data_IF_535630804071
#
_entry.id   IF_535630804071
#
_cell.length_a   1.000
_cell.length_b   1.000
_cell.length_c   1.000
_cell.angle_alpha   90.00
_cell.angle_beta   90.00
_cell.angle_gamma   90.00
#
_symmetry.space_group_name_H-M   'P 1'
#
loop_
_entity.id
_entity.type
_entity.pdbx_description
1 polymer ?
#
# COMPACT_ATOMS: atom_id res chain seq x y z
N UNK A 1 -16.17 -0.87 -14.16
CA UNK A 1 -15.16 -0.55 -13.59
C UNK A 1 -14.28 -2.10 -12.73
N UNK A 2 -15.05 -3.03 -11.80
CA UNK A 2 -15.27 -4.14 -11.40
C UNK A 2 -14.59 -5.27 -11.98
N UNK A 3 -15.40 -5.87 -12.86
CA UNK A 3 -14.70 -7.00 -13.62
C UNK A 3 -13.57 -6.41 -14.68
N UNK A 4 -12.98 -5.28 -14.83
CA UNK A 4 -11.90 -4.64 -15.22
C UNK A 4 -10.96 -5.16 -14.23
N UNK A 5 -10.46 -4.69 -13.08
CA UNK A 5 -10.51 -5.18 -11.71
C UNK A 5 -9.85 -6.48 -11.49
N UNK A 6 -11.16 -7.55 -11.42
CA UNK A 6 -10.67 -8.64 -11.10
C UNK A 6 -10.06 -9.56 -12.45
N UNK A 7 -10.45 -8.46 -13.68
CA UNK A 7 -9.83 -9.51 -14.99
C UNK A 7 -8.40 -9.26 -14.98
N UNK A 8 -7.92 -7.81 -14.51
CA UNK A 8 -6.57 -7.49 -14.33
C UNK A 8 -5.78 -8.07 -13.01
N UNK A 9 -6.40 -8.57 -12.07
CA UNK A 9 -5.64 -8.95 -11.08
C UNK A 9 -5.50 -10.70 -11.40
N UNK A 10 -6.34 -11.28 -11.92
CA UNK A 10 -6.53 -12.88 -12.30
C UNK A 10 -5.67 -12.83 -13.62
N UNK A 11 -4.81 -12.05 -14.42
CA UNK A 11 -3.94 -11.80 -15.49
C UNK A 11 -3.31 -12.15 -14.75
N UNK A 12 -2.64 -11.12 -13.92
CA UNK A 12 -1.56 -10.29 -12.94
C UNK A 12 -1.29 -11.51 -11.17
N UNK A 13 -2.02 -12.73 -11.48
CA UNK A 13 -2.09 -13.42 -10.03
C UNK A 13 -0.72 -14.39 -10.48
N UNK A 14 -0.08 -14.98 -11.40
CA UNK A 14 1.51 -15.12 -12.07
C UNK A 14 2.35 -14.81 -12.04
N UNK A 15 2.27 -13.35 -12.05
CA UNK A 15 3.16 -12.17 -11.88
C UNK A 15 3.89 -12.03 -10.49
N UNK A 16 2.64 -12.10 -9.22
CA UNK A 16 3.17 -12.37 -8.17
C UNK A 16 3.46 -13.58 -7.81
N UNK A 17 3.31 -14.37 -8.54
CA UNK A 17 3.68 -15.99 -7.79
C UNK A 17 5.25 -15.75 -8.38
N UNK A 18 5.87 -15.45 -9.54
CA UNK A 18 6.94 -15.51 -10.40
C UNK A 18 7.90 -14.77 -9.37
N UNK A 19 6.84 -13.03 -8.83
CA UNK A 19 8.10 -12.27 -8.71
C UNK A 19 8.26 -12.95 -7.01
N UNK A 20 7.48 -13.28 -6.04
CA UNK A 20 7.54 -14.11 -4.99
C UNK A 20 8.65 -15.55 -5.52
N UNK A 21 9.26 -16.35 -5.61
CA UNK A 21 9.92 -16.88 -6.52
C UNK A 21 11.07 -16.69 -6.70
N UNK A 22 10.91 -15.47 -7.77
CA UNK A 22 12.31 -14.92 -8.12
C UNK A 22 12.89 -14.16 -6.68
N UNK A 23 12.29 -13.14 -5.86
CA UNK A 23 12.82 -12.87 -4.72
C UNK A 23 12.76 -13.72 -3.31
N UNK A 24 12.89 -14.96 -3.59
CA UNK A 24 12.48 -15.86 -2.10
C UNK A 24 13.91 -15.82 -1.21
N UNK A 25 14.89 -15.53 -2.22
CA UNK A 25 16.26 -15.73 -1.22
C UNK A 25 16.68 -14.44 -0.41
N UNK A 26 15.74 -13.60 -1.53
CA UNK A 26 16.34 -12.08 -1.04
C UNK A 26 15.68 -11.92 0.26
N UNK A 27 14.10 -12.65 0.11
CA UNK A 27 13.05 -11.94 1.12
C UNK A 27 13.34 -12.72 2.40
N UNK A 28 14.03 -14.27 2.39
CA UNK A 28 14.90 -15.27 3.20
C UNK A 28 15.67 -14.17 3.99
N UNK A 29 16.56 -13.69 3.50
CA UNK A 29 17.61 -12.56 4.37
C UNK A 29 16.84 -11.73 5.08
N UNK A 30 15.95 -11.21 4.39
CA UNK A 30 15.08 -9.83 5.20
C UNK A 30 14.51 -11.10 6.28
N UNK A 31 13.53 -11.50 6.32
CA UNK A 31 13.02 -12.68 7.40
C UNK A 31 14.27 -12.91 8.66
N UNK A 32 15.33 -13.25 8.09
CA UNK A 32 16.12 -13.56 8.60
C UNK A 32 16.75 -12.74 9.53
N UNK A 33 16.90 -11.46 9.05
CA UNK A 33 17.45 -10.48 9.76
C UNK A 33 16.67 -9.32 11.00
N UNK A 34 15.26 -9.49 10.34
CA UNK A 34 14.25 -8.41 10.99
C UNK A 34 13.73 -9.39 11.99
N UNK A 35 13.49 -10.49 11.89
CA UNK A 35 12.59 -11.55 12.63
C UNK A 35 13.33 -12.83 13.48
N UNK A 36 14.80 -12.47 13.35
CA UNK A 36 15.72 -13.68 13.43
C UNK A 36 15.07 -14.88 12.77
N UNK A 37 14.35 -15.13 11.83
CA UNK A 37 14.12 -16.70 11.30
C UNK A 37 15.32 -17.48 10.77
N UNK A 38 14.93 -18.77 11.19
CA UNK A 38 15.71 -19.89 10.51
C UNK A 38 15.43 -20.13 9.23
N UNK A 39 16.32 -21.10 8.58
CA UNK A 39 15.99 -21.19 7.59
C UNK A 39 14.69 -21.87 7.03
N UNK A 40 14.12 -23.22 8.05
CA UNK A 40 13.11 -23.64 7.95
C UNK A 40 11.74 -23.10 8.15
N UNK A 41 12.04 -22.17 9.27
CA UNK A 41 10.81 -21.01 9.06
C UNK A 41 10.27 -20.24 8.08
N UNK A 42 11.91 -19.94 7.38
CA UNK A 42 11.36 -19.00 6.04
C UNK A 42 10.61 -19.84 5.22
N UNK A 43 11.24 -20.75 4.75
CA UNK A 43 11.43 -21.82 4.08
C UNK A 43 9.44 -21.95 3.86
N UNK A 44 8.90 -22.59 5.46
CA UNK A 44 7.58 -22.53 6.01
C UNK A 44 6.92 -21.45 5.19
N UNK A 45 7.04 -20.22 5.99
CA UNK A 45 6.68 -18.59 5.79
C UNK A 45 6.37 -18.14 3.78
N UNK A 46 7.15 -18.51 2.87
CA UNK A 46 7.26 -18.64 1.68
C UNK A 46 6.37 -19.30 1.06
N UNK A 47 6.53 -20.81 1.55
CA UNK A 47 5.66 -21.93 0.74
C UNK A 47 3.93 -21.67 1.43
N UNK A 48 3.93 -21.38 2.32
CA UNK A 48 2.50 -21.05 2.77
C UNK A 48 2.31 -19.76 1.66
N UNK A 49 2.72 -18.88 1.71
CA UNK A 49 1.87 -17.38 0.91
C UNK A 49 2.09 -17.83 -0.76
N UNK A 50 2.86 -19.11 -1.11
CA UNK A 50 2.69 -19.61 -2.18
C UNK A 50 1.96 -20.10 -2.68
N UNK A 51 1.03 -21.34 -1.24
CA UNK A 51 0.26 -21.80 -1.57
C UNK A 51 -1.24 -21.20 -1.32
N UNK A 52 -1.13 -20.22 -0.77
CA UNK A 52 -2.23 -19.21 -0.12
C UNK A 52 -2.69 -18.59 -1.97
N UNK A 53 -1.44 -18.02 -2.28
CA UNK A 53 -2.06 -17.40 -3.95
C UNK A 53 -2.35 -18.58 -5.19
N UNK A 54 -2.00 -20.28 -4.36
CA UNK A 54 -1.97 -20.85 -5.69
C UNK A 54 -4.02 -21.29 -5.50
N UNK A 55 -4.27 -21.50 -4.34
CA UNK A 55 -5.36 -21.62 -3.87
C UNK A 55 -6.44 -20.71 -4.78
N UNK A 56 -6.26 -19.69 -5.15
CA UNK A 56 -6.77 -17.97 -5.37
C UNK A 56 -6.72 -18.54 -7.02
N UNK A 57 -5.61 -19.05 -7.46
CA UNK A 57 -5.40 -19.37 -9.31
C UNK A 57 -6.82 -20.66 -9.23
N UNK A 58 -7.19 -21.32 -8.68
CA UNK A 58 -7.96 -22.15 -8.65
C UNK A 58 -9.39 -21.99 -7.75
N UNK A 59 -9.19 -21.47 -7.43
CA UNK A 59 -10.39 -20.70 -6.79
C UNK A 59 -11.68 -20.11 -7.72
N UNK A 60 -12.97 -20.72 -7.76
CA UNK A 60 -14.06 -20.02 -8.82
C UNK A 60 -14.16 -18.97 -8.49
N UNK A 61 -15.07 -18.44 -9.46
CA UNK A 61 -15.05 -16.54 -9.88
C UNK A 61 -15.33 -16.34 -8.59
N UNK A 62 -15.24 -15.59 -7.83
CA UNK A 62 -15.15 -14.79 -6.76
C UNK A 62 -16.30 -14.03 -7.17
N UNK A 63 -17.69 -14.16 -6.44
CA UNK A 63 -19.08 -13.53 -6.52
C UNK A 63 -18.75 -12.11 -5.55
N UNK A 64 -18.42 -11.38 -5.96
CA UNK A 64 -19.04 -9.31 -5.39
C UNK A 64 -18.39 -9.27 -4.56
N UNK A 65 -17.99 -7.38 -4.00
CA UNK A 65 -17.49 -7.60 -3.18
C UNK A 65 -17.16 -5.92 -2.95
N UNK A 66 -18.20 -4.84 -2.06
CA UNK A 66 -18.51 -3.49 -2.32
C UNK A 66 -17.33 -3.07 -1.66
N UNK A 67 -16.42 -3.59 -0.58
CA UNK A 67 -15.39 -3.17 0.41
C UNK A 67 -14.36 -2.59 -0.17
N UNK A 68 -13.66 -1.46 -0.21
CA UNK A 68 -12.72 -0.96 -0.02
C UNK A 68 -11.76 -1.60 1.30
N UNK A 69 -11.16 -2.56 0.60
CA UNK A 69 -10.26 -3.65 1.89
C UNK A 69 -8.84 -2.90 2.20
N UNK A 70 -8.89 -2.95 3.77
CA UNK A 70 -7.35 -2.40 4.36
C UNK A 70 -6.72 -3.75 4.77
N UNK A 71 -5.56 -4.24 4.33
CA UNK A 71 -5.16 -5.11 4.42
C UNK A 71 -3.24 -4.87 5.14
N UNK A 72 -3.31 -5.41 6.26
CA UNK A 72 -1.75 -5.06 7.10
C UNK A 72 -1.12 -5.98 6.88
N UNK A 73 0.20 -5.92 6.63
CA UNK A 73 1.05 -6.85 6.68
C UNK A 73 1.69 -7.18 8.85
N UNK A 74 1.54 -7.61 9.07
CA UNK A 74 1.49 -8.06 10.42
C UNK A 74 2.84 -8.60 10.89
N UNK A 75 3.45 -7.81 12.28
CA UNK A 75 4.36 -8.42 12.60
C UNK A 75 5.21 -9.78 13.06
N UNK A 76 4.14 -10.71 12.96
CA UNK A 76 4.31 -12.02 13.65
C UNK A 76 3.50 -13.14 12.54
N UNK A 77 3.34 -12.46 11.15
CA UNK A 77 2.65 -13.05 10.28
C UNK A 77 3.46 -12.11 8.71
N UNK A 78 4.52 -12.59 8.47
CA UNK A 78 5.27 -11.96 7.40
C UNK A 78 4.67 -12.42 5.95
N UNK A 79 4.24 -11.79 4.82
CA UNK A 79 3.57 -12.18 3.81
C UNK A 79 1.94 -12.39 3.95
N UNK A 80 1.32 -12.96 4.79
CA UNK A 80 0.24 -13.10 4.96
C UNK A 80 -0.67 -11.88 4.55
N UNK A 81 -0.61 -10.50 4.26
CA UNK A 81 -1.27 -9.74 3.46
C UNK A 81 -1.62 -10.31 2.24
N UNK A 82 -0.32 -10.87 1.47
CA UNK A 82 -0.64 -11.10 0.32
C UNK A 82 -2.02 -11.89 -0.87
N UNK A 83 -1.86 -13.04 0.12
CA UNK A 83 -3.86 -13.44 -0.30
C UNK A 83 -4.75 -12.80 0.06
N UNK A 84 -5.34 -12.04 1.03
CA UNK A 84 -6.46 -11.60 1.41
C UNK A 84 -5.85 -10.51 0.75
N UNK A 85 -5.24 -9.52 0.14
CA UNK A 85 -5.16 -8.76 -0.83
C UNK A 85 -5.61 -9.09 -1.90
N UNK A 86 -4.63 -9.98 -2.59
CA UNK A 86 -5.21 -10.59 -4.31
C UNK A 86 -6.76 -11.10 -3.93
N UNK A 87 -7.04 -11.59 -3.16
CA UNK A 87 -8.25 -12.09 -3.11
C UNK A 87 -9.30 -10.71 -2.79
N UNK A 88 -9.41 -9.64 -2.55
CA UNK A 88 -10.08 -8.83 -2.78
C UNK A 88 -9.96 -8.16 -4.34
N UNK A 89 -8.75 -8.14 -4.60
CA UNK A 89 -8.66 -7.39 -6.19
C UNK A 89 -9.57 -8.26 -7.05
N UNK A 90 -9.57 -9.69 -6.65
CA UNK A 90 -10.05 -10.92 -7.72
C UNK A 90 -11.34 -10.34 -7.63
N UNK A 91 -12.16 -10.23 -6.55
CA UNK A 91 -13.73 -9.53 -6.15
C UNK A 91 -13.87 -8.18 -6.74
N UNK A 92 -12.96 -7.28 -7.65
CA UNK A 92 -12.78 -6.31 -8.07
C UNK A 92 -12.88 -5.02 -7.09
N UNK A 93 -12.47 -5.22 -5.70
CA UNK A 93 -12.44 -4.00 -4.80
C UNK A 93 -10.99 -3.40 -4.65
N UNK A 94 -11.15 -1.93 -4.46
CA UNK A 94 -9.70 -1.53 -4.61
C UNK A 94 -9.41 -1.54 -2.87
N UNK A 95 -8.06 -2.41 -2.56
CA UNK A 95 -7.13 -2.61 -1.80
C UNK A 95 -5.93 -1.60 -0.87
N UNK A 96 -6.35 -1.06 0.40
CA UNK A 96 -5.33 -0.79 0.60
C UNK A 96 -4.63 -1.56 1.66
N UNK A 97 -3.25 -1.31 1.67
CA UNK A 97 -2.43 -2.34 1.67
C UNK A 97 -1.21 -1.21 2.66
N UNK A 98 -0.93 -2.20 4.06
CA UNK A 98 -0.10 -1.02 4.87
C UNK A 98 0.73 -2.09 5.52
N UNK A 99 1.71 -2.10 6.70
CA UNK A 99 2.63 -2.49 7.27
C UNK A 99 2.06 -2.20 9.02
N UNK A 100 2.05 -3.08 10.16
CA UNK A 100 1.99 -3.39 11.50
C UNK A 100 3.35 -2.66 11.79
N UNK A 101 3.29 -1.71 12.97
CA UNK A 101 4.53 -0.90 13.54
C UNK A 101 5.72 -2.65 13.94
N UNK A 102 6.81 -2.71 13.18
CA UNK A 102 7.44 -3.79 13.53
C UNK A 102 7.03 -4.23 12.46
N UNK A 103 6.44 -4.97 11.06
CA UNK A 103 6.57 -6.15 9.81
C UNK A 103 7.90 -5.79 9.34
N UNK A 104 7.92 -7.05 9.09
CA UNK A 104 8.75 -6.99 7.79
C UNK A 104 8.34 -6.10 5.74
N UNK A 105 7.10 -5.87 5.58
CA UNK A 105 7.22 -5.17 4.87
C UNK A 105 7.15 -5.76 3.59
N UNK A 106 7.92 -6.91 3.63
CA UNK A 106 7.65 -7.51 2.21
C UNK A 106 7.38 -8.01 1.32
N UNK A 107 5.73 -7.86 1.94
CA UNK A 107 4.24 -7.77 1.29
C UNK A 107 3.84 -6.73 0.51
N UNK A 108 4.06 -5.93 1.70
CA UNK A 108 3.78 -4.41 1.29
C UNK A 108 4.28 -4.16 -0.25
N UNK A 109 5.94 -4.81 0.24
CA UNK A 109 7.06 -4.14 -1.11
C UNK A 109 6.45 -4.65 -2.40
N UNK A 110 6.37 -6.36 -2.60
CA UNK A 110 6.40 -7.03 -3.90
C UNK A 110 4.82 -6.58 -4.02
N UNK A 111 3.96 -6.36 -3.36
CA UNK A 111 2.21 -5.89 -3.67
C UNK A 111 2.73 -4.60 -4.91
N UNK A 112 3.34 -3.56 -4.24
CA UNK A 112 3.74 -1.91 -4.68
C UNK A 112 4.34 -2.37 -5.81
N UNK A 113 5.36 -3.29 -6.33
CA UNK A 113 5.90 -3.48 -7.49
C UNK A 113 4.70 -3.75 -8.53
N UNK A 114 4.04 -4.51 -8.37
CA UNK A 114 2.65 -4.70 -9.52
C UNK A 114 1.72 -3.50 -9.56
N UNK A 115 2.10 -2.11 -8.58
CA UNK A 115 0.80 -0.84 -8.90
C UNK A 115 0.86 -0.87 -10.17
N UNK A 116 1.45 -0.34 -10.95
CA UNK A 116 1.69 0.22 -12.10
C UNK A 116 1.15 -0.77 -13.10
N UNK A 117 0.97 -1.71 -13.07
CA UNK A 117 0.46 -3.13 -13.98
C UNK A 117 -0.63 -3.45 -13.68
N UNK A 118 -1.31 -2.73 -12.54
CA UNK A 118 -2.61 -2.89 -12.23
C UNK A 118 -3.32 -1.40 -11.57
N UNK A 119 -3.12 -0.88 -13.27
CA UNK A 119 -4.01 0.69 -13.17
C UNK A 119 -5.05 0.26 -13.88
N UNK A 120 -6.24 1.11 -13.62
CA UNK A 120 -7.32 1.11 -14.71
C UNK A 120 -7.38 2.75 -14.23
N UNK A 121 -7.76 3.24 -15.64
CA UNK A 121 -7.70 4.88 -16.48
C UNK A 121 -6.62 5.79 -16.07
N UNK A 122 -5.75 4.68 -15.57
CA UNK A 122 -4.39 6.11 -15.45
C UNK A 122 -4.09 6.46 -14.20
N UNK A 123 -5.09 5.45 -13.25
CA UNK A 123 -4.81 5.55 -12.02
C UNK A 123 -4.65 4.09 -11.02
N UNK A 124 -3.78 4.00 -10.36
CA UNK A 124 -3.43 2.66 -9.73
C UNK A 124 -4.86 1.75 -9.14
N UNK A 125 -4.99 0.36 -9.30
CA UNK A 125 -6.53 -0.29 -8.49
C UNK A 125 -6.24 -0.44 -7.21
N UNK A 126 -4.52 -0.33 -6.61
CA UNK A 126 -5.06 -0.28 -4.97
C UNK A 126 -3.61 0.85 -4.75
N UNK A 127 -3.91 1.28 -3.99
CA UNK A 127 -3.41 2.44 -2.51
C UNK A 127 -2.39 1.89 -1.86
N UNK A 128 -0.93 1.70 -1.91
CA UNK A 128 -0.17 1.48 -0.63
C UNK A 128 -0.30 2.77 0.19
N UNK A 129 -0.97 2.26 1.43
CA UNK A 129 -0.50 3.24 2.51
C UNK A 129 0.55 2.55 3.34
N UNK A 130 1.73 3.49 3.41
CA UNK A 130 2.80 2.81 4.43
C UNK A 130 3.31 3.27 5.96
N UNK A 131 2.62 2.36 6.02
CA UNK A 131 3.06 2.72 8.13
C UNK A 131 3.55 2.32 8.85
N UNK A 132 4.66 3.10 9.06
CA UNK A 132 5.88 2.64 10.07
C UNK A 132 7.14 1.41 9.68
N UNK A 133 8.07 2.56 9.00
CA UNK A 133 9.17 1.93 8.46
C UNK A 133 10.52 2.82 8.01
N UNK A 134 11.60 2.22 7.52
CA UNK A 134 12.79 3.21 6.74
C UNK A 134 12.25 4.31 5.79
N UNK A 135 11.38 3.65 5.19
CA UNK A 135 10.73 5.07 4.12
C UNK A 135 9.86 5.81 4.53
N UNK A 136 9.62 5.82 5.82
CA UNK A 136 8.84 6.38 6.55
C UNK A 136 10.22 7.58 7.34
N UNK A 137 11.46 7.31 7.81
CA UNK A 137 12.17 8.17 7.66
C UNK A 137 11.99 8.76 6.69
N UNK A 138 12.68 8.65 5.57
CA UNK A 138 12.58 9.35 4.56
C UNK A 138 12.39 10.25 4.25
N UNK A 139 10.56 9.62 4.41
CA UNK A 139 9.41 10.53 4.22
C UNK A 139 9.13 12.02 4.78
N UNK A 140 9.62 11.46 6.52
CA UNK A 140 9.76 12.31 7.35
C UNK A 140 10.95 13.38 7.10
N UNK A 141 12.05 12.84 6.54
CA UNK A 141 13.13 13.66 6.19
C UNK A 141 12.52 15.10 5.14
N UNK A 142 11.95 14.39 3.77
CA UNK A 142 11.53 14.63 2.96
C UNK A 142 10.25 15.62 3.31
N UNK A 143 9.59 15.26 4.04
CA UNK A 143 8.13 16.08 4.45
C UNK A 143 9.25 17.65 5.80
N UNK A 144 10.03 17.29 6.34
CA UNK A 144 10.66 18.16 7.48
C UNK A 144 11.61 19.24 6.20
N UNK A 145 12.06 18.99 5.23
CA UNK A 145 12.59 19.57 4.09
C UNK A 145 12.34 20.10 3.68
N UNK A 146 11.36 19.96 2.67
CA UNK A 146 10.02 20.44 1.93
C UNK A 146 8.26 20.44 2.20
N UNK A 147 8.12 20.28 3.56
CA UNK A 147 6.54 20.76 3.91
C UNK A 147 6.08 21.98 4.12
N UNK A 148 7.40 23.41 3.90
CA UNK A 148 7.31 25.06 3.69
C UNK A 148 6.39 24.87 2.06
N UNK A 149 7.60 24.05 1.30
CA UNK A 149 7.21 23.77 0.09
C UNK A 149 5.89 23.44 -0.47
N UNK A 150 5.46 22.15 0.07
CA UNK A 150 4.01 21.51 0.11
C UNK A 150 2.62 22.88 0.35
N UNK A 151 3.08 23.79 1.34
CA UNK A 151 1.97 24.25 1.94
C UNK A 151 1.98 25.66 0.86
N UNK A 152 2.95 26.09 0.60
CA UNK A 152 3.20 26.62 -0.72
C UNK A 152 2.37 26.88 -1.65
N UNK A 153 2.47 25.15 -2.28
CA UNK A 153 1.92 24.63 -3.62
C UNK A 153 0.94 24.58 -3.54
N UNK A 154 -0.08 24.18 -1.84
CA UNK A 154 -1.07 24.10 -1.75
C UNK A 154 -1.89 25.54 -1.86
N UNK A 155 -1.59 26.37 -1.38
CA UNK A 155 -2.08 27.87 -1.47
C UNK A 155 -2.35 28.55 -2.99
N UNK A 156 -1.21 27.92 -3.16
CA UNK A 156 -1.03 28.01 -5.06
C UNK A 156 -2.25 27.25 -5.96
N UNK A 157 -2.16 26.18 -5.75
CA UNK A 157 -3.12 25.07 -6.13
C UNK A 157 -5.00 25.22 -5.84
N UNK A 158 -4.99 25.24 -4.22
CA UNK A 158 -6.25 25.60 -3.65
C UNK A 158 -7.02 27.03 -5.03
N UNK A 159 -6.50 27.70 -5.47
CA UNK A 159 -6.78 29.38 -6.11
C UNK A 159 -7.13 28.86 -7.71
N UNK A 160 -6.48 27.76 -7.94
CA UNK A 160 -6.98 27.20 -9.42
C UNK A 160 -8.33 26.08 -8.82
N UNK A 161 -9.56 26.07 -10.13
CA UNK A 161 -10.31 25.82 -9.85
C UNK A 161 -10.55 24.42 -10.75
N UNK A 162 -11.05 22.80 -9.68
CA UNK A 162 -10.70 22.36 -9.60
C UNK A 162 -9.84 21.25 -9.63
N UNK A 163 -8.79 22.07 -8.79
CA UNK A 163 -7.36 21.63 -8.40
C UNK A 163 -7.43 20.34 -7.15
N UNK A 164 -7.37 19.15 -6.75
CA UNK A 164 -7.15 18.38 -6.20
C UNK A 164 -5.87 17.93 -5.71
N UNK A 165 -5.25 17.89 -4.03
CA UNK A 165 -4.12 17.51 -3.34
C UNK A 165 -4.34 16.61 -2.73
N UNK A 166 -3.34 15.73 -2.69
CA UNK A 166 -3.95 13.84 -2.21
C UNK A 166 -2.86 13.89 -1.32
N UNK A 167 -2.84 13.58 0.21
CA UNK A 167 -1.68 13.41 1.09
C UNK A 167 -2.26 12.08 1.70
N UNK A 168 -1.57 10.96 1.40
CA UNK A 168 -1.87 9.77 2.60
C UNK A 168 -3.18 9.17 2.76
N UNK A 169 -4.50 9.20 1.70
CA UNK A 169 -5.78 8.73 1.55
C UNK A 169 -6.52 10.21 1.94
N UNK A 170 -5.79 11.36 2.32
CA UNK A 170 -6.48 12.65 2.30
C UNK A 170 -6.62 13.24 1.22
N UNK A 171 -8.10 14.17 0.68
CA UNK A 171 -8.33 14.73 -0.69
C UNK A 171 -8.63 16.39 -0.04
N UNK A 172 -7.74 17.27 -1.07
CA UNK A 172 -7.66 18.66 -0.69
C UNK A 172 -8.06 19.06 -1.63
N UNK A 173 -9.36 18.95 -2.08
CA UNK A 173 -10.19 19.65 -2.92
C UNK A 173 -10.11 20.84 -3.25
N UNK A 174 -10.08 21.41 -4.24
CA UNK A 174 -10.53 23.92 -4.86
C UNK A 174 -12.00 23.42 -4.03
N UNK A 175 -13.10 22.63 -5.15
CA UNK A 175 -14.50 22.47 -4.94
C UNK A 175 -14.89 21.90 -3.59
N UNK A 176 -14.15 21.19 -2.42
CA UNK A 176 -14.47 20.88 -1.71
C UNK A 176 -15.38 21.49 -0.47
N UNK A 177 -15.71 20.70 0.69
CA UNK A 177 -16.80 21.29 1.41
C UNK A 177 -15.78 22.22 2.71
N UNK A 178 -14.49 22.65 2.34
CA UNK A 178 -13.81 23.32 3.29
C UNK A 178 -13.19 24.35 2.08
N UNK A 179 -12.76 25.16 2.43
CA UNK A 179 -12.82 26.80 1.95
C UNK A 179 -10.73 26.26 2.19
N UNK A 180 -10.21 27.65 1.16
CA UNK A 180 -8.87 27.31 1.18
C UNK A 180 -7.81 27.29 2.16
N UNK A 181 -9.04 28.82 3.03
CA UNK A 181 -7.72 28.73 4.67
C UNK A 181 -8.20 28.04 5.57
N UNK A 182 -9.26 27.13 5.52
CA UNK A 182 -9.46 26.00 6.45
C UNK A 182 -8.84 24.87 5.91
N UNK A 183 -8.85 24.27 4.39
CA UNK A 183 -7.62 23.08 4.16
C UNK A 183 -6.42 24.11 4.39
N UNK A 184 -5.73 24.76 4.43
CA UNK A 184 -3.90 24.76 4.56
C UNK A 184 -3.91 24.59 6.61
N UNK A 185 -4.86 24.73 7.35
CA UNK A 185 -4.18 24.11 8.72
C UNK A 185 -4.45 22.87 8.51
N UNK A 186 -5.43 22.19 7.98
CA UNK A 186 -5.35 20.47 7.96
C UNK A 186 -4.39 19.83 7.48
N UNK A 187 -3.62 20.93 6.07
CA UNK A 187 -2.64 19.91 6.15
C UNK A 187 -1.65 20.34 6.42
N UNK A 188 -1.30 21.54 7.55
CA UNK A 188 -0.19 21.77 8.26
C UNK A 188 -0.06 20.83 9.40
N UNK A 189 -1.58 20.77 9.63
CA UNK A 189 -1.51 19.70 10.92
C UNK A 189 -1.23 18.53 10.51
N UNK A 190 -1.80 17.66 9.35
CA UNK A 190 -1.04 16.68 8.59
C UNK A 190 0.84 16.61 8.39
N UNK A 191 1.60 17.77 8.05
CA UNK A 191 2.19 17.83 7.64
C UNK A 191 3.04 17.47 9.34
N UNK A 192 2.85 17.82 10.08
CA UNK A 192 3.08 18.20 11.75
C UNK A 192 3.13 17.06 12.27
N UNK A 193 2.03 16.39 11.81
CA UNK A 193 1.44 14.89 12.48
C UNK A 193 2.66 14.06 11.86
N UNK A 194 2.96 14.06 10.45
CA UNK A 194 3.57 13.17 9.59
C UNK A 194 4.93 13.31 9.77
N UNK A 195 5.76 14.65 10.08
CA UNK A 195 7.02 14.39 10.48
C UNK A 195 7.22 14.39 11.94
N UNK A 196 6.34 14.37 12.36
CA UNK A 196 7.05 14.03 13.78
C UNK A 196 7.29 12.70 14.19
N UNK A 197 8.03 12.60 15.34
CA UNK A 197 8.75 11.28 15.91
C UNK A 197 7.65 10.03 16.16
N UNK A 198 7.36 9.11 16.27
CA UNK A 198 6.64 8.50 17.26
C UNK A 198 6.24 8.17 18.38
N UNK A 199 5.05 8.42 18.71
CA UNK A 199 5.01 8.29 20.22
C UNK A 199 5.91 7.21 20.87
N UNK A 200 6.67 7.47 21.63
CA UNK A 200 7.62 6.11 22.27
C UNK A 200 6.35 5.20 23.29
#
# INVERSE_FOLDING_TARGET
MRERLAALARARLRDILDLLALRADAIGEVLAAEQGLVAWDRAAILGHAQRQLRRLLEAPEPVGGEAVGVVLERRRQPLECLAPAWGALLRGARVHVGGEAGATRVGVELLGELAERLEIDGAPAYRLALWAGPRRQALRDLLRAHGGDLLYLHGRLARLRGARLWLNGWCFASDGPWSAPRQVHLVRAWIDHASSPPAS
#
